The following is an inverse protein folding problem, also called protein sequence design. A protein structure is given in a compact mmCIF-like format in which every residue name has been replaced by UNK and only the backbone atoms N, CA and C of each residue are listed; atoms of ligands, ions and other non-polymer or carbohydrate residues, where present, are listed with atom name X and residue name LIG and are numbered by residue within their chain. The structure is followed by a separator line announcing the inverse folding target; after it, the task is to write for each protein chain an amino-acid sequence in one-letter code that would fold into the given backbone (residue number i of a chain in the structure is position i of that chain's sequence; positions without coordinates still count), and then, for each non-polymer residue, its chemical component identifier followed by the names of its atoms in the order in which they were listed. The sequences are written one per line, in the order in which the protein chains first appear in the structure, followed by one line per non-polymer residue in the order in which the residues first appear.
data_IF_320383949083
#
_entry.id   IF_320383949083
#
_cell.length_a   1.000
_cell.length_b   1.000
_cell.length_c   1.000
_cell.angle_alpha   90.00
_cell.angle_beta   90.00
_cell.angle_gamma   90.00
#
_symmetry.space_group_name_H-M   'P 1'
#
loop_
_entity.id
_entity.type
_entity.pdbx_description
1 polymer ?
#
# COMPACT_ATOMS: atom_id res chain seq x y z
N UNK A 1 9.42 36.54 13.86
CA UNK A 1 9.73 35.79 15.18
C UNK A 1 9.75 34.39 14.67
N UNK A 2 10.78 33.51 14.43
CA UNK A 2 10.71 32.35 14.66
C UNK A 2 10.65 31.29 15.63
N UNK A 3 8.89 30.77 15.39
CA UNK A 3 8.20 29.73 15.93
C UNK A 3 9.42 28.96 17.12
N UNK A 4 9.80 28.58 18.04
CA UNK A 4 9.90 27.40 18.52
C UNK A 4 10.29 26.21 18.26
N UNK A 5 10.36 25.24 17.49
CA UNK A 5 9.94 24.04 17.65
C UNK A 5 10.45 23.52 19.11
N UNK A 6 9.65 22.71 19.70
CA UNK A 6 9.54 21.45 20.56
C UNK A 6 10.17 20.44 20.46
N UNK A 7 10.87 20.29 18.90
CA UNK A 7 11.43 18.98 19.20
C UNK A 7 12.03 19.18 17.39
N UNK A 8 12.75 18.25 17.00
CA UNK A 8 13.68 18.29 16.30
C UNK A 8 12.86 17.43 14.93
N UNK A 9 13.16 17.79 13.88
CA UNK A 9 12.52 17.42 12.75
C UNK A 9 12.36 15.89 13.02
N UNK A 10 11.46 15.14 12.41
CA UNK A 10 11.32 13.69 12.49
C UNK A 10 12.04 12.60 11.67
N UNK A 11 13.39 12.24 11.59
CA UNK A 11 14.31 11.42 10.71
C UNK A 11 13.45 10.19 10.35
N UNK A 12 12.26 9.83 10.49
CA UNK A 12 12.17 8.26 10.73
C UNK A 12 10.45 8.84 9.55
N UNK A 13 10.67 8.64 7.96
CA UNK A 13 9.80 8.91 7.46
C UNK A 13 8.83 7.71 7.73
N UNK A 14 9.05 6.65 7.79
CA UNK A 14 7.93 4.66 8.12
C UNK A 14 7.52 5.56 9.42
N UNK A 15 7.75 6.52 9.92
CA UNK A 15 6.89 6.94 11.62
C UNK A 15 5.13 7.48 10.70
N UNK A 16 5.33 8.02 10.12
CA UNK A 16 4.53 8.66 9.46
C UNK A 16 3.33 7.88 8.37
N UNK A 17 1.98 8.02 8.12
CA UNK A 17 1.11 7.44 7.56
C UNK A 17 1.14 8.08 6.23
N UNK A 18 1.35 8.71 6.20
CA UNK A 18 2.03 9.82 4.57
C UNK A 18 2.85 9.20 3.72
N UNK A 19 3.84 8.83 4.69
CA UNK A 19 5.28 8.51 3.62
C UNK A 19 4.89 6.86 3.72
N UNK A 20 3.86 6.33 4.01
CA UNK A 20 4.04 4.88 4.26
C UNK A 20 3.00 4.42 2.80
N UNK A 21 2.33 5.44 2.24
CA UNK A 21 1.58 5.29 1.44
C UNK A 21 2.51 4.47 0.32
N UNK A 22 1.52 3.37 -0.66
CA UNK A 22 2.22 3.14 -1.97
C UNK A 22 2.09 4.02 -3.26
N UNK A 23 3.20 3.67 -3.97
CA UNK A 23 3.21 4.68 -5.35
C UNK A 23 1.99 3.90 -6.26
N UNK A 24 1.90 4.88 -7.13
CA UNK A 24 0.72 5.03 -8.05
C UNK A 24 1.49 2.97 -9.01
N UNK A 25 2.39 3.05 -9.37
CA UNK A 25 3.49 2.12 -9.74
C UNK A 25 3.69 0.78 -8.90
N UNK A 26 3.68 0.91 -7.86
CA UNK A 26 3.23 -0.28 -6.80
C UNK A 26 1.99 -0.86 -6.54
N UNK A 27 1.07 0.35 -6.93
CA UNK A 27 -0.76 -0.16 -6.63
C UNK A 27 -0.88 -1.31 -7.81
N UNK A 28 -0.41 -0.54 -8.81
CA UNK A 28 -0.55 -1.59 -10.62
C UNK A 28 -0.05 -2.90 -10.42
N UNK A 29 1.24 -2.67 -9.63
CA UNK A 29 1.94 -4.34 -9.70
C UNK A 29 1.34 -4.76 -8.45
N UNK A 30 0.97 -4.54 -7.68
CA UNK A 30 0.18 -5.09 -6.30
C UNK A 30 -1.16 -5.86 -6.73
N UNK A 31 -1.64 -5.04 -7.93
CA UNK A 31 -3.43 -5.43 -8.38
C UNK A 31 -2.69 -6.91 -9.73
N UNK A 32 -1.36 -6.26 -10.23
CA UNK A 32 -1.49 -7.76 -11.18
C UNK A 32 -0.87 -8.56 -10.57
N UNK A 33 -0.20 -8.63 -9.31
CA UNK A 33 0.36 -9.74 -8.44
C UNK A 33 -0.83 -10.65 -8.01
N UNK A 34 -2.11 -9.55 -7.04
CA UNK A 34 -2.94 -10.24 -6.65
C UNK A 34 -3.83 -10.87 -7.63
N UNK A 35 -3.83 -10.56 -8.35
CA UNK A 35 -4.72 -11.39 -9.63
C UNK A 35 -4.40 -12.59 -10.22
N UNK A 36 -2.75 -12.70 -9.93
CA UNK A 36 -2.07 -13.76 -10.61
C UNK A 36 -2.12 -15.07 -8.99
N UNK A 37 -3.00 -14.00 -7.98
CA UNK A 37 -3.05 -15.35 -7.00
C UNK A 37 -1.40 -15.40 -6.22
N UNK A 38 -0.71 -14.41 -5.94
CA UNK A 38 0.57 -14.02 -5.62
C UNK A 38 0.28 -13.79 -3.66
N UNK A 39 0.95 -14.54 -3.20
CA UNK A 39 1.14 -14.32 -1.20
C UNK A 39 1.10 -13.06 -0.73
N UNK A 40 0.97 -12.50 -0.07
CA UNK A 40 1.43 -11.09 0.00
C UNK A 40 2.57 -10.98 0.78
N UNK A 41 3.65 -11.85 1.24
CA UNK A 41 4.57 -11.70 1.44
C UNK A 41 5.89 -11.79 0.33
N UNK A 42 5.30 -12.44 -0.53
CA UNK A 42 6.10 -11.97 -2.13
C UNK A 42 5.79 -10.36 -2.54
N UNK A 43 4.38 -10.20 -2.96
CA UNK A 43 4.18 -9.05 -3.53
C UNK A 43 4.61 -7.97 -2.25
N UNK A 44 5.24 -8.13 -1.18
CA UNK A 44 5.74 -7.66 -0.47
C UNK A 44 7.15 -7.44 -1.10
N UNK A 45 7.89 -8.09 -1.12
CA UNK A 45 9.36 -8.34 -1.02
C UNK A 45 9.24 -7.87 -2.58
N UNK A 46 8.40 -8.31 -3.66
CA UNK A 46 9.19 -7.79 -4.93
C UNK A 46 8.29 -6.04 -4.75
N UNK A 47 7.64 -5.28 -4.04
CA UNK A 47 7.23 -3.79 -3.87
C UNK A 47 8.57 -3.47 -3.25
N UNK A 48 9.29 -3.97 -2.40
CA UNK A 48 10.27 -3.34 -2.05
C UNK A 48 11.69 -3.49 -3.11
N UNK A 49 11.48 -4.50 -3.94
CA UNK A 49 12.44 -4.60 -5.02
C UNK A 49 12.79 -3.34 -6.16
N UNK A 50 11.32 -2.66 -6.18
CA UNK A 50 11.20 -1.53 -7.12
C UNK A 50 11.53 -0.52 -6.65
N UNK A 51 13.01 -0.27 -7.72
CA UNK A 51 13.75 1.16 -7.30
C UNK A 51 13.05 2.28 -7.23
N UNK A 52 12.03 2.39 -8.26
CA UNK A 52 11.54 3.66 -8.35
C UNK A 52 9.54 3.91 -7.89
N UNK A 53 9.65 2.53 -6.34
CA UNK A 53 8.51 2.48 -5.66
C UNK A 53 9.04 3.43 -4.17
N UNK A 54 8.08 3.05 -3.47
CA UNK A 54 8.62 3.66 -2.07
C UNK A 54 9.06 2.50 -0.86
N UNK A 55 9.87 2.73 -0.71
CA UNK A 55 10.37 1.39 0.16
C UNK A 55 9.63 1.22 1.58
N UNK A 56 9.54 2.17 2.41
CA UNK A 56 9.23 2.46 3.67
C UNK A 56 7.70 2.10 4.07
N UNK A 57 7.38 1.52 2.65
CA UNK A 57 5.23 0.56 3.14
C UNK A 57 5.57 -0.18 4.28
N UNK A 58 4.99 -0.07 5.57
CA UNK A 58 4.71 -1.34 6.06
C UNK A 58 3.91 -2.48 5.59
N UNK A 59 3.76 -3.74 5.67
CA UNK A 59 3.56 -5.26 5.44
C UNK A 59 1.98 -4.84 5.33
N UNK A 60 1.37 -4.05 6.64
CA UNK A 60 -0.27 -3.88 6.31
C UNK A 60 -0.29 -2.92 5.46
N UNK A 61 0.44 -1.91 4.56
CA UNK A 61 -0.18 -1.37 3.31
C UNK A 61 -0.50 -2.49 2.45
N UNK A 62 0.11 -3.29 2.15
CA UNK A 62 0.40 -4.43 1.29
C UNK A 62 -1.00 -4.85 1.08
N UNK A 63 -1.60 -5.34 2.63
CA UNK A 63 -2.68 -5.92 3.15
C UNK A 63 -3.81 -5.51 2.78
N UNK A 64 -3.93 -4.01 3.11
CA UNK A 64 -5.14 -2.64 3.18
C UNK A 64 -5.28 -2.80 1.72
N UNK A 65 -4.26 -2.67 0.61
CA UNK A 65 -4.63 -2.52 -0.98
C UNK A 65 -4.78 -3.74 -1.65
N UNK A 66 -4.46 -4.70 -1.34
CA UNK A 66 -5.13 -6.03 -1.78
C UNK A 66 -6.25 -6.42 -1.22
N UNK A 67 -6.75 -5.78 -0.28
CA UNK A 67 -8.02 -5.51 0.57
C UNK A 67 -9.13 -4.89 -0.30
N UNK A 68 -8.94 -3.81 -0.62
CA UNK A 68 -9.17 -2.16 -1.05
C UNK A 68 -9.40 -2.90 -2.96
N UNK A 69 -8.28 -3.20 -3.46
CA UNK A 69 -8.36 -4.03 -4.59
C UNK A 69 -9.94 -5.20 -4.96
N UNK A 70 -9.59 -6.17 -3.78
CA UNK A 70 -10.29 -7.11 -3.73
C UNK A 70 -11.63 -6.52 -3.63
N UNK A 71 -12.14 -6.04 -2.71
CA UNK A 71 -13.59 -4.94 -2.47
C UNK A 71 -14.11 -4.39 -3.57
N UNK A 72 -13.07 -3.48 -4.50
CA UNK A 72 -13.42 -2.89 -5.81
C UNK A 72 -13.48 -4.00 -6.82
N UNK A 73 -13.13 -5.12 -7.06
CA UNK A 73 -13.51 -5.81 -7.69
C UNK A 73 -14.93 -6.86 -7.75
N UNK A 74 -15.12 -6.54 -5.76
CA UNK A 74 -16.18 -7.46 -5.92
C UNK A 74 -17.93 -6.40 -6.25
N UNK A 75 -17.42 -4.93 -5.80
CA UNK A 75 -18.08 -3.76 -6.29
C UNK A 75 -18.82 -4.09 -7.48
N UNK A 76 -17.87 -3.98 -8.36
CA UNK A 76 -17.71 -4.52 -9.82
C UNK A 76 -18.66 -5.93 -10.45
N UNK A 77 -18.31 -6.40 -9.55
CA UNK A 77 -19.58 -7.90 -9.58
C UNK A 77 -20.85 -7.62 -8.41
N UNK A 78 -21.50 -6.88 -8.88
CA UNK A 78 -22.65 -6.63 -7.57
C UNK A 78 -22.89 -8.49 -6.96
N UNK A 79 -23.50 -8.84 -6.14
CA UNK A 79 -24.03 -9.71 -5.85
C UNK A 79 -25.59 -9.52 -6.59
N UNK A 80 -25.36 -10.49 -7.63
CA UNK A 80 -26.86 -11.09 -7.99
C UNK A 80 -27.47 -11.43 -6.69
N UNK A 81 -28.51 -11.24 -6.05
CA UNK A 81 -29.26 -11.10 -4.53
C UNK A 81 -29.33 -12.56 -5.07
N UNK A 82 -28.55 -13.86 -4.47
CA UNK A 82 -29.14 -15.18 -4.34
C UNK A 82 -29.97 -15.23 -3.39
N UNK A 83 -31.21 -15.27 -4.19
CA UNK A 83 -32.57 -15.53 -3.40
C UNK A 83 -33.31 -14.68 -2.38
#
# INVERSE_FOLDING_TARGET
MVGKHNHDPSDRPSAHPQHRKLTTGQIQQLERMTNAGAPPRIIAMTLRDDRDGNPDFLRREVYNAKRDIKTAKLAERTPIVAC
#
